data_IF_765730750026
#
_entry.id   IF_765730750026
#
_cell.length_a   1.000
_cell.length_b   1.000
_cell.length_c   1.000
_cell.angle_alpha   90.00
_cell.angle_beta   90.00
_cell.angle_gamma   90.00
#
_symmetry.space_group_name_H-M   'P 1'
#
loop_
_entity.id
_entity.type
_entity.pdbx_description
1 polymer ?
#
# COMPACT_ATOMS: atom_id res chain seq x y z
N UNK A 1 -9.58 0.84 -31.95
CA UNK A 1 -9.24 0.50 -30.25
C UNK A 1 -7.79 1.07 -30.08
N UNK A 2 -7.37 1.61 -28.90
CA UNK A 2 -6.60 2.58 -28.38
C UNK A 2 -6.25 1.02 -27.75
N UNK A 3 -4.92 0.95 -28.03
CA UNK A 3 -3.79 -0.40 -27.58
C UNK A 3 -3.41 0.52 -26.68
N UNK A 4 -3.25 -0.04 -25.27
CA UNK A 4 -2.94 0.65 -24.01
C UNK A 4 -1.28 0.18 -24.01
N UNK A 5 -0.34 1.12 -23.58
CA UNK A 5 1.03 0.63 -23.48
C UNK A 5 1.15 0.91 -22.20
N UNK A 6 1.63 -0.82 -21.74
CA UNK A 6 2.68 -1.15 -20.26
C UNK A 6 4.11 -0.84 -20.53
N UNK A 7 4.72 -0.19 -19.50
CA UNK A 7 6.14 -0.36 -19.73
C UNK A 7 6.24 -0.26 -18.42
N UNK A 8 7.23 -1.10 -17.72
CA UNK A 8 7.82 -1.63 -16.58
C UNK A 8 8.53 -0.01 -16.31
N UNK A 9 8.39 0.71 -14.66
CA UNK A 9 8.77 1.31 -14.42
C UNK A 9 10.75 0.54 -13.59
N UNK A 10 10.61 -0.45 -13.14
CA UNK A 10 11.47 -0.76 -12.75
C UNK A 10 11.35 -2.35 -12.99
N UNK A 11 12.96 -3.00 -12.81
CA UNK A 11 12.49 -4.61 -13.17
C UNK A 11 11.97 -5.56 -12.25
N UNK A 12 12.31 -5.03 -11.02
CA UNK A 12 11.40 -5.42 -9.70
C UNK A 12 9.44 -5.07 -9.54
N UNK A 13 9.52 -4.13 -9.73
CA UNK A 13 7.86 -3.23 -9.65
C UNK A 13 7.90 -2.11 -10.06
N UNK A 14 6.47 -2.20 -10.55
CA UNK A 14 6.10 -0.88 -10.79
C UNK A 14 5.67 -1.07 -12.56
N UNK A 15 4.82 -0.94 -13.22
CA UNK A 15 4.40 -0.46 -14.73
C UNK A 15 3.62 0.96 -14.76
N UNK A 16 4.52 1.78 -15.92
CA UNK A 16 3.38 2.95 -16.46
C UNK A 16 2.38 2.53 -17.36
N UNK A 17 1.02 3.02 -17.25
CA UNK A 17 0.49 2.58 -18.43
C UNK A 17 -0.44 3.85 -18.85
N UNK A 18 -0.40 3.73 -20.29
CA UNK A 18 -0.66 4.77 -21.08
C UNK A 18 -1.24 4.45 -22.51
N UNK A 19 -2.08 5.58 -22.88
CA UNK A 19 -3.32 5.47 -23.81
C UNK A 19 -4.74 5.25 -23.22
N UNK A 20 -4.77 5.24 -21.73
CA UNK A 20 -5.77 4.97 -21.25
C UNK A 20 -6.68 6.15 -20.87
N UNK A 21 -7.73 6.27 -20.56
CA UNK A 21 -8.32 7.28 -19.80
C UNK A 21 -9.38 6.22 -18.56
N UNK A 22 -9.15 6.59 -17.36
CA UNK A 22 -9.76 5.88 -16.24
C UNK A 22 -11.20 6.16 -16.03
N UNK A 23 -11.47 7.22 -16.06
CA UNK A 23 -13.44 7.76 -15.93
C UNK A 23 -14.06 6.67 -17.32
N UNK A 24 -13.52 6.24 -18.35
CA UNK A 24 -14.40 5.90 -19.12
C UNK A 24 -13.46 4.39 -20.50
N UNK A 25 -13.42 3.09 -18.76
CA UNK A 25 -13.09 2.16 -19.37
C UNK A 25 -14.10 1.40 -20.03
N UNK A 26 -13.18 0.50 -20.49
CA UNK A 26 -14.20 -0.93 -20.98
C UNK A 26 -13.61 -2.09 -20.77
N UNK A 27 -14.52 -3.29 -20.84
CA UNK A 27 -14.48 -4.83 -20.00
C UNK A 27 -12.52 -5.41 -20.62
N UNK A 28 -12.19 -5.19 -21.85
CA UNK A 28 -11.40 -5.48 -22.12
C UNK A 28 -10.07 -4.67 -21.64
N UNK A 29 -9.91 -3.13 -21.91
CA UNK A 29 -9.06 -2.70 -21.02
C UNK A 29 -8.70 -2.89 -19.93
N UNK A 30 -9.96 -2.83 -19.12
CA UNK A 30 -9.74 -2.90 -17.40
C UNK A 30 -8.87 -4.79 -17.44
N UNK A 31 -9.86 -5.63 -18.07
CA UNK A 31 -8.51 -6.64 -17.97
C UNK A 31 -7.42 -6.73 -18.00
N UNK A 32 -6.80 -5.68 -19.47
CA UNK A 32 -5.46 -5.83 -19.47
C UNK A 32 -4.93 -5.10 -18.48
N UNK A 33 -5.64 -3.89 -18.21
CA UNK A 33 -4.91 -3.39 -16.84
C UNK A 33 -4.85 -4.19 -15.70
N UNK A 34 -5.55 -4.95 -15.28
CA UNK A 34 -6.17 -6.13 -14.08
C UNK A 34 -4.62 -7.10 -14.00
N UNK A 35 -4.61 -7.40 -15.31
CA UNK A 35 -3.21 -8.40 -15.88
C UNK A 35 -1.89 -7.72 -15.45
N UNK A 36 -2.03 -6.43 -15.70
CA UNK A 36 -0.26 -5.83 -15.21
C UNK A 36 -0.69 -5.36 -14.12
N UNK A 37 -1.34 -5.30 -13.43
CA UNK A 37 -1.51 -5.11 -12.05
C UNK A 37 -0.86 -5.98 -11.13
N UNK A 38 -1.27 -7.40 -11.62
CA UNK A 38 -1.41 -8.49 -10.76
C UNK A 38 0.51 -8.77 -11.05
N UNK A 39 0.94 -9.01 -12.57
CA UNK A 39 2.07 -8.92 -12.08
C UNK A 39 2.97 -7.57 -11.87
N UNK A 40 2.55 -6.55 -11.85
CA UNK A 40 3.73 -5.58 -11.80
C UNK A 40 3.64 -4.83 -10.16
N UNK A 41 2.76 -5.24 -9.42
CA UNK A 41 1.87 -5.02 -8.01
C UNK A 41 1.89 -3.41 -7.34
N UNK A 42 2.27 -2.97 -8.43
CA UNK A 42 1.54 -1.16 -8.37
C UNK A 42 1.44 -0.69 -10.06
N UNK A 43 0.72 0.19 -10.40
CA UNK A 43 0.33 1.06 -11.72
C UNK A 43 0.32 2.52 -11.69
N UNK A 44 1.00 2.96 -12.07
CA UNK A 44 1.14 4.47 -12.54
C UNK A 44 0.53 4.24 -13.88
N UNK A 45 -0.73 5.77 -13.65
CA UNK A 45 -1.09 6.35 -14.44
C UNK A 45 -1.07 7.97 -14.91
N UNK A 46 -0.11 7.99 -15.67
CA UNK A 46 0.24 9.83 -16.37
C UNK A 46 -1.27 10.61 -16.24
N UNK A 47 -1.13 11.76 -15.84
CA UNK A 47 -2.07 12.32 -16.33
C UNK A 47 -3.78 12.51 -16.15
N UNK A 48 -4.07 11.45 -15.61
CA UNK A 48 -5.34 11.03 -15.63
C UNK A 48 -6.27 11.85 -15.20
N UNK A 49 -6.06 13.04 -14.26
CA UNK A 49 -6.54 14.46 -13.45
C UNK A 49 -8.22 13.91 -13.49
N UNK A 50 -8.57 12.83 -12.33
CA UNK A 50 -9.45 12.24 -12.15
C UNK A 50 -10.14 13.06 -11.30
N UNK A 51 -11.32 13.36 -11.68
CA UNK A 51 -12.63 13.59 -10.50
C UNK A 51 -12.75 12.61 -9.96
N UNK A 52 -13.45 13.17 -8.26
CA UNK A 52 -14.13 12.38 -7.49
C UNK A 52 -15.02 10.97 -7.77
N UNK A 53 -16.24 11.36 -8.69
CA UNK A 53 -16.94 10.53 -9.58
C UNK A 53 -16.31 9.20 -10.28
N UNK A 54 -15.12 9.79 -11.32
CA UNK A 54 -14.42 8.72 -12.22
C UNK A 54 -13.16 8.12 -11.16
N UNK A 55 -13.12 8.74 -9.84
CA UNK A 55 -11.70 7.99 -8.99
C UNK A 55 -13.02 6.61 -8.22
N UNK A 56 -13.93 6.96 -7.95
CA UNK A 56 -15.11 6.19 -7.42
C UNK A 56 -15.45 5.23 -7.98
N UNK A 57 -15.52 5.46 -9.96
CA UNK A 57 -16.36 4.63 -10.32
C UNK A 57 -15.12 3.75 -10.92
N UNK A 58 -13.90 3.48 -11.24
CA UNK A 58 -12.77 3.28 -11.19
C UNK A 58 -12.54 1.63 -9.96
N UNK A 59 -12.37 2.64 -8.92
CA UNK A 59 -12.90 2.07 -7.54
C UNK A 59 -13.14 0.91 -7.95
N UNK A 60 -14.40 1.38 -7.53
CA UNK A 60 -15.58 0.39 -7.97
C UNK A 60 -15.24 -0.76 -8.70
N UNK A 61 -14.49 -1.24 -10.03
CA UNK A 61 -14.20 -2.05 -11.26
C UNK A 61 -13.54 -3.30 -10.57
N UNK A 62 -12.53 -2.43 -9.05
CA UNK A 62 -11.51 -3.48 -8.55
C UNK A 62 -12.64 -4.16 -7.17
N UNK A 63 -13.54 -3.92 -7.08
CA UNK A 63 -14.39 -4.82 -5.92
C UNK A 63 -15.00 -3.62 -4.84
N UNK A 64 -15.45 -3.78 -3.66
CA UNK A 64 -15.91 -3.27 -2.32
C UNK A 64 -15.00 -1.97 -2.19
N UNK A 65 -16.06 -0.65 -2.04
CA UNK A 65 -14.93 0.31 -1.24
C UNK A 65 -14.78 0.03 0.15
N UNK A 66 -13.80 0.17 0.97
CA UNK A 66 -13.51 0.20 2.33
C UNK A 66 -13.74 1.38 2.86
N UNK A 67 -14.98 1.61 3.77
CA UNK A 67 -15.24 2.76 4.53
C UNK A 67 -14.98 2.56 6.11
N UNK A 68 -14.04 2.92 6.61
CA UNK A 68 -13.84 2.40 7.69
C UNK A 68 -14.72 3.64 8.96
N UNK A 69 -15.36 3.38 9.97
CA UNK A 69 -15.95 4.32 10.92
C UNK A 69 -15.42 4.92 11.58
N UNK A 70 -14.31 5.32 12.00
CA UNK A 70 -13.15 6.27 12.81
C UNK A 70 -12.76 7.18 11.25
N UNK A 71 -12.87 7.44 10.32
CA UNK A 71 -12.10 8.14 9.78
C UNK A 71 -13.42 9.08 9.11
N UNK A 72 -13.12 10.54 8.65
CA UNK A 72 -13.77 11.48 8.06
C UNK A 72 -13.22 11.41 6.66
N UNK A 73 -14.38 11.17 5.70
CA UNK A 73 -14.32 11.25 3.92
C UNK A 73 -14.78 12.26 3.81
N UNK A 74 -14.50 12.58 2.44
CA UNK A 74 -15.02 13.69 1.49
C UNK A 74 -16.13 13.57 1.55
N UNK A 75 -17.14 15.10 1.47
CA UNK A 75 -18.30 15.21 2.01
C UNK A 75 -19.04 14.84 0.26
N UNK A 76 -20.08 13.81 0.39
CA UNK A 76 -20.91 13.33 -0.73
C UNK A 76 -20.20 11.90 -1.31
N UNK A 77 -18.77 11.59 -0.64
CA UNK A 77 -18.12 10.84 -0.76
C UNK A 77 -17.68 9.72 0.10
N UNK A 78 -18.55 8.90 0.61
CA UNK A 78 -17.95 7.84 1.58
C UNK A 78 -17.26 6.79 0.82
N UNK A 79 -15.72 6.85 1.14
CA UNK A 79 -14.75 5.57 0.72
C UNK A 79 -13.89 6.46 0.71
N UNK A 80 -13.90 7.82 -0.12
CA UNK A 80 -12.83 8.83 -0.38
C UNK A 80 -12.10 9.78 0.25
N UNK A 81 -11.46 9.75 0.82
CA UNK A 81 -10.41 10.16 1.72
C UNK A 81 -9.52 11.24 0.65
N UNK A 82 -9.22 12.58 1.84
CA UNK A 82 -8.54 13.59 0.86
C UNK A 82 -7.43 13.63 1.83
N UNK A 83 -6.05 13.23 1.30
CA UNK A 83 -4.85 13.30 2.02
C UNK A 83 -3.98 14.84 2.09
N UNK A 84 -4.45 15.74 2.75
CA UNK A 84 -3.79 17.32 2.58
C UNK A 84 -2.61 17.01 3.52
N UNK A 85 -1.32 17.16 3.25
CA UNK A 85 -0.21 16.69 4.31
C UNK A 85 0.00 18.55 4.59
N UNK A 86 -0.12 19.35 5.45
CA UNK A 86 0.47 20.41 5.61
C UNK A 86 1.95 20.37 6.51
N UNK A 87 2.96 19.99 5.85
CA UNK A 87 4.47 20.11 6.46
C UNK A 87 4.31 18.51 7.35
N UNK A 88 5.48 18.84 8.36
CA UNK A 88 6.32 17.50 9.41
C UNK A 88 5.68 17.42 10.17
N UNK A 89 4.54 17.55 10.57
CA UNK A 89 4.21 17.39 11.73
C UNK A 89 3.00 15.56 11.94
N UNK A 90 2.88 15.62 10.58
CA UNK A 90 2.20 14.26 10.07
C UNK A 90 2.88 12.66 9.57
N UNK A 91 4.18 12.69 10.09
CA UNK A 91 4.94 11.91 9.54
C UNK A 91 4.44 10.60 9.88
N UNK A 92 2.96 10.25 9.86
CA UNK A 92 2.74 8.54 10.67
C UNK A 92 2.97 7.49 9.23
N UNK A 93 3.18 8.10 8.37
CA UNK A 93 3.63 7.32 7.19
C UNK A 93 4.98 7.19 6.87
N UNK A 94 5.99 7.99 7.20
CA UNK A 94 7.08 8.00 7.03
C UNK A 94 7.92 6.45 7.76
N UNK A 95 7.43 5.69 7.41
CA UNK A 95 8.33 4.17 7.66
C UNK A 95 7.31 3.62 6.16
N UNK A 96 8.33 2.11 6.39
CA UNK A 96 7.76 1.09 5.47
C UNK A 96 6.46 0.28 6.48
N UNK A 97 5.12 0.31 5.47
CA UNK A 97 3.95 -0.26 6.09
C UNK A 97 2.98 -0.69 5.17
N UNK A 98 1.99 -1.39 5.26
CA UNK A 98 0.85 -1.98 4.63
C UNK A 98 -0.62 -1.56 4.79
N UNK A 99 -1.53 -0.65 4.36
CA UNK A 99 -2.99 0.03 4.83
C UNK A 99 -3.08 -1.53 5.80
N UNK A 100 -3.91 -0.72 6.76
CA UNK A 100 -4.98 -1.36 7.80
C UNK A 100 -4.73 -2.83 7.79
N UNK A 101 -3.31 -3.04 8.52
CA UNK A 101 -2.89 -4.39 8.76
C UNK A 101 -3.48 -4.43 10.05
N UNK A 102 -4.19 -3.67 11.42
CA UNK A 102 -4.33 -3.86 12.46
C UNK A 102 -6.00 -4.36 12.54
N UNK A 103 -6.29 -4.47 11.29
CA UNK A 103 -7.65 -5.21 11.10
C UNK A 103 -7.47 -6.81 10.72
N UNK A 104 -8.47 -7.39 10.76
CA UNK A 104 -8.46 -9.00 10.72
C UNK A 104 -8.49 -9.40 9.09
N UNK A 105 -9.63 -8.02 8.21
CA UNK A 105 -9.32 -8.36 6.82
C UNK A 105 -8.80 -6.96 6.31
N UNK A 106 -7.38 -6.36 6.35
CA UNK A 106 -6.56 -5.49 5.56
C UNK A 106 -6.86 -5.17 4.20
N UNK A 107 -6.63 -4.17 3.86
CA UNK A 107 -7.35 -3.38 2.42
C UNK A 107 -6.48 -4.39 1.42
N UNK A 108 -7.32 -4.68 0.44
CA UNK A 108 -6.26 -5.60 -0.83
C UNK A 108 -5.77 -4.36 -1.58
N UNK A 109 -6.23 -3.72 -2.26
CA UNK A 109 -4.96 -2.38 -3.02
C UNK A 109 -5.67 -0.80 -2.27
N UNK A 110 -4.73 -0.09 -2.64
CA UNK A 110 -4.88 1.51 -2.64
C UNK A 110 -5.17 2.31 -3.99
N UNK A 111 -5.88 3.35 -4.18
CA UNK A 111 -5.74 4.11 -5.37
C UNK A 111 -5.78 5.32 -4.76
N UNK A 112 -4.46 6.07 -5.05
CA UNK A 112 -4.47 7.39 -5.45
C UNK A 112 -4.54 8.11 -6.40
N UNK A 113 -4.90 9.61 -6.12
CA UNK A 113 -5.26 10.24 -7.65
C UNK A 113 -4.89 11.84 -7.04
N UNK A 114 -3.19 12.65 -7.48
CA UNK A 114 -3.10 13.86 -7.40
C UNK A 114 -3.55 14.83 -7.79
N UNK A 115 -3.88 15.66 -6.56
CA UNK A 115 -4.60 16.69 -7.00
C UNK A 115 -3.77 17.84 -7.17
N UNK A 116 -2.98 17.92 -6.21
CA UNK A 116 -2.33 19.55 -6.07
C UNK A 116 -1.01 18.39 -5.23
N UNK A 117 0.03 19.09 -5.72
CA UNK A 117 1.47 18.68 -5.87
C UNK A 117 2.75 19.29 -5.80
N UNK A 118 3.61 19.44 -4.61
CA UNK A 118 4.64 20.22 -4.16
C UNK A 118 5.62 20.12 -5.74
N UNK A 119 6.76 21.19 -5.87
CA UNK A 119 7.32 21.36 -6.89
C UNK A 119 8.59 20.48 -6.98
N UNK A 120 8.82 19.67 -5.56
CA UNK A 120 9.75 18.97 -5.42
C UNK A 120 9.69 18.09 -3.76
N UNK A 121 10.17 17.14 -3.55
CA UNK A 121 9.28 16.11 -2.47
C UNK A 121 7.90 15.77 -2.86
N UNK A 122 7.58 14.97 -1.26
CA UNK A 122 6.44 14.33 -1.64
C UNK A 122 6.36 13.36 -2.20
N UNK A 123 7.51 12.26 -2.31
CA UNK A 123 7.53 11.75 -3.47
C UNK A 123 7.00 10.02 -2.28
N UNK A 124 6.28 9.32 -3.23
CA UNK A 124 6.17 7.75 -2.09
C UNK A 124 7.06 6.74 -2.82
N UNK A 125 7.76 5.79 -2.31
CA UNK A 125 8.25 4.84 -2.85
C UNK A 125 7.52 3.33 -2.23
N UNK A 126 7.67 2.44 -3.07
CA UNK A 126 6.83 1.33 -2.82
C UNK A 126 8.13 -0.19 -2.69
N UNK A 127 7.94 -1.30 -2.08
CA UNK A 127 8.35 -2.45 -2.02
C UNK A 127 8.21 -3.80 -2.33
N UNK A 128 8.21 -4.70 -3.68
CA UNK A 128 7.85 -5.81 -3.77
C UNK A 128 7.95 -6.78 -2.61
N UNK A 129 7.41 -7.43 -1.84
CA UNK A 129 7.14 -8.02 -0.83
C UNK A 129 7.51 -9.68 -1.77
N UNK A 130 6.86 -10.06 -2.70
CA UNK A 130 7.05 -11.28 -3.59
C UNK A 130 8.64 -11.76 -3.44
N UNK A 131 9.72 -10.86 -4.33
CA UNK A 131 10.84 -10.90 -4.21
C UNK A 131 11.52 -10.56 -2.37
N UNK A 132 11.12 -10.04 -1.73
CA UNK A 132 11.50 -9.57 -0.33
C UNK A 132 11.14 -11.76 0.23
N UNK A 133 10.49 -12.14 -0.32
CA UNK A 133 10.30 -13.67 0.06
C UNK A 133 10.97 -14.32 -0.96
N UNK A 134 10.93 -14.10 -2.20
CA UNK A 134 11.43 -15.36 -3.19
C UNK A 134 13.37 -15.26 -2.86
N UNK A 135 13.77 -14.23 -2.45
CA UNK A 135 15.42 -14.07 -1.97
C UNK A 135 15.74 -14.53 -0.70
N UNK A 136 14.95 -14.51 -0.13
CA UNK A 136 15.18 -15.68 1.22
C UNK A 136 15.99 -17.48 1.11
N UNK A 137 16.82 -17.38 1.83
CA UNK A 137 17.38 -19.48 1.91
C UNK A 137 15.86 -19.79 2.34
N UNK A 138 16.05 -21.09 1.33
CA UNK A 138 14.72 -22.36 1.67
C UNK A 138 14.68 -22.24 3.39
N UNK A 139 15.79 -22.10 3.98
CA UNK A 139 15.61 -22.39 5.75
C UNK A 139 15.21 -21.31 6.38
N UNK A 140 15.53 -19.96 5.80
CA UNK A 140 14.32 -18.63 6.39
C UNK A 140 13.11 -18.69 6.02
N UNK A 141 12.54 -19.41 4.97
CA UNK A 141 11.29 -19.31 3.92
C UNK A 141 10.71 -20.50 5.22
N UNK A 142 11.03 -21.80 5.25
CA UNK A 142 10.47 -22.85 6.33
C UNK A 142 10.38 -22.23 7.64
N UNK A 143 11.27 -21.36 8.09
CA UNK A 143 10.96 -20.56 9.48
C UNK A 143 9.94 -19.86 9.64
N UNK A 144 9.76 -18.81 8.76
CA UNK A 144 8.80 -17.46 8.45
C UNK A 144 7.29 -18.24 8.20
N UNK A 145 7.68 -19.14 7.39
CA UNK A 145 6.11 -19.49 6.87
C UNK A 145 4.95 -20.64 8.27
N UNK A 146 5.63 -20.44 9.30
CA UNK A 146 5.23 -21.28 10.41
C UNK A 146 4.73 -19.81 11.70
N UNK A 147 5.09 -18.54 11.30
CA UNK A 147 4.97 -17.69 12.25
C UNK A 147 3.76 -17.00 12.04
N UNK A 148 3.50 -16.06 12.64
CA UNK A 148 2.28 -15.15 13.17
C UNK A 148 2.62 -14.00 13.80
N UNK A 149 2.37 -12.69 13.42
CA UNK A 149 2.84 -11.84 14.17
C UNK A 149 1.33 -10.58 14.30
N UNK A 150 1.75 -9.58 15.08
CA UNK A 150 0.87 -8.90 15.90
C UNK A 150 1.36 -7.73 14.93
N UNK A 151 -0.04 -7.22 14.29
CA UNK A 151 -0.43 -6.00 13.96
C UNK A 151 -0.48 -4.88 14.95
N UNK A 152 -0.31 -4.12 14.87
CA UNK A 152 -1.06 -2.95 15.71
C UNK A 152 -1.36 -1.48 14.96
N UNK A 153 -2.52 -0.88 15.21
CA UNK A 153 -3.02 0.54 15.06
C UNK A 153 -2.41 1.51 16.34
N UNK A 154 -1.11 1.37 16.54
CA UNK A 154 -0.85 2.71 18.13
C UNK A 154 -0.81 3.55 17.25
N UNK A 155 -0.26 3.77 15.88
CA UNK A 155 -0.39 5.31 15.36
C UNK A 155 -1.78 5.83 15.38
N UNK A 156 -2.87 5.11 15.01
CA UNK A 156 -3.75 5.43 14.42
C UNK A 156 -4.91 5.92 15.85
N UNK A 157 -4.44 4.84 16.87
CA UNK A 157 -4.96 5.19 18.15
C UNK A 157 -4.64 6.66 18.90
N UNK A 158 -3.30 6.44 18.74
CA UNK A 158 -2.73 7.90 19.40
C UNK A 158 -3.38 9.04 18.80
N UNK A 159 -3.73 9.48 17.26
CA UNK A 159 -3.92 10.42 16.58
C UNK A 159 -5.56 10.43 16.79
N UNK A 160 -6.30 9.34 16.73
CA UNK A 160 -7.91 9.31 17.17
C UNK A 160 -7.95 9.27 18.67
N UNK A 161 -7.57 9.61 19.61
CA UNK A 161 -7.48 9.64 21.09
C UNK A 161 -8.08 9.01 21.71
N UNK A 162 -7.71 7.17 21.41
CA UNK A 162 -8.23 6.00 22.05
C UNK A 162 -7.30 5.52 23.16
N UNK A 163 -7.93 5.47 24.21
CA UNK A 163 -7.16 5.21 25.42
C UNK A 163 -7.60 3.63 25.80
N UNK A 164 -6.60 2.76 26.10
CA UNK A 164 -6.69 1.90 26.14
C UNK A 164 -5.39 1.30 24.99
N UNK A 165 -5.53 -0.57 25.16
CA UNK A 165 -4.95 -1.26 24.22
C UNK A 165 -5.69 -0.93 22.84
N UNK A 166 -4.45 -0.43 21.72
CA UNK A 166 -4.54 -0.20 20.54
C UNK A 166 -4.61 -1.20 19.87
N UNK A 167 -6.29 -0.74 18.65
CA UNK A 167 -6.49 -2.29 17.78
C UNK A 167 -5.38 -3.33 16.81
N UNK A 168 -5.40 -4.37 17.24
CA UNK A 168 -4.41 -5.31 16.67
C UNK A 168 -5.24 -5.99 15.48
N UNK A 169 -4.70 -6.72 15.29
CA UNK A 169 -4.79 -8.32 14.88
C UNK A 169 -3.38 -9.05 14.79
N UNK A 170 -3.80 -10.62 14.12
CA UNK A 170 -2.46 -11.69 14.33
C UNK A 170 -2.66 -12.02 13.08
N UNK A 171 -1.46 -11.90 11.72
CA UNK A 171 -1.78 -12.48 10.54
C UNK A 171 -0.29 -13.10 10.11
N UNK A 172 0.13 -14.06 8.89
CA UNK A 172 0.95 -15.07 8.81
C UNK A 172 1.80 -13.80 8.42
N UNK A 173 3.32 -14.56 8.48
CA UNK A 173 4.44 -13.34 8.59
C UNK A 173 4.77 -13.95 6.56
N UNK A 174 4.11 -14.57 5.94
CA UNK A 174 4.21 -15.00 4.92
C UNK A 174 2.39 -15.55 4.16
N UNK A 175 2.53 -14.85 3.81
CA UNK A 175 0.56 -14.96 3.22
C UNK A 175 0.99 -15.17 1.99
N UNK A 176 -0.31 -15.76 1.35
CA UNK A 176 -0.22 -16.40 -0.12
C UNK A 176 -0.98 -15.51 -0.61
N UNK A 177 -0.94 -14.60 -1.96
CA UNK A 177 -1.91 -13.75 -2.43
C UNK A 177 -3.01 -14.37 -3.02
N UNK A 178 -4.04 -14.31 -3.39
CA UNK A 178 -5.61 -15.11 -3.46
C UNK A 178 -5.71 -15.53 -4.81
N UNK A 179 -4.95 -14.68 -5.43
CA UNK A 179 -5.39 -14.25 -7.14
C UNK A 179 -4.36 -14.81 -7.84
N UNK A 180 -2.72 -14.94 -7.59
CA UNK A 180 -1.92 -14.99 -8.11
C UNK A 180 -0.75 -16.39 -7.51
N UNK A 181 -1.96 -16.78 -6.32
CA UNK A 181 -1.29 -18.04 -5.67
C UNK A 181 0.19 -17.55 -5.25
N UNK A 182 1.27 -16.54 -5.25
CA UNK A 182 2.72 -16.17 -5.27
C UNK A 182 2.35 -15.94 -3.19
N UNK A 183 3.69 -16.18 -3.25
CA UNK A 183 3.77 -15.94 -1.50
C UNK A 183 4.71 -14.43 -1.12
N UNK A 184 4.39 -13.89 -0.30
CA UNK A 184 4.68 -12.60 -0.25
C UNK A 184 5.00 -12.06 1.43
N UNK A 185 6.47 -11.80 1.65
CA UNK A 185 6.42 -11.34 3.83
C UNK A 185 5.96 -10.30 3.81
N UNK A 186 4.90 -10.57 4.83
CA UNK A 186 3.64 -9.62 5.10
C UNK A 186 4.26 -9.01 6.60
N UNK A 187 5.33 -7.77 6.87
CA UNK A 187 5.52 -8.03 8.10
C UNK A 187 5.51 -6.19 7.64
N UNK A 188 6.31 -5.78 8.72
CA UNK A 188 5.61 -4.06 8.96
C UNK A 188 6.99 -3.27 9.63
N UNK A 189 7.11 -2.09 9.65
CA UNK A 189 8.24 -1.56 10.92
C UNK A 189 8.43 -2.41 12.02
N UNK A 190 9.41 -2.98 12.96
CA UNK A 190 9.63 -3.45 14.05
C UNK A 190 9.68 -2.33 15.39
N UNK A 191 8.18 -2.79 16.38
CA UNK A 191 8.22 -1.93 17.52
C UNK A 191 7.72 -0.89 17.26
N UNK A 192 6.78 -0.51 15.85
CA UNK A 192 5.65 0.77 15.75
C UNK A 192 4.60 -0.09 14.99
N UNK A 193 4.28 -0.81 14.16
CA UNK A 193 3.49 -1.29 13.37
C UNK A 193 3.93 -3.32 13.93
N UNK A 194 4.20 -3.70 13.94
CA UNK A 194 4.70 -5.07 14.23
C UNK A 194 6.26 -4.98 15.36
N UNK A 195 5.08 -5.32 16.78
CA UNK A 195 5.85 -5.40 17.98
C UNK A 195 6.50 -6.77 18.30
N UNK A 196 5.84 -7.81 18.12
CA UNK A 196 6.49 -9.17 18.26
C UNK A 196 5.77 -10.24 16.82
N UNK A 197 6.13 -11.25 17.32
CA UNK A 197 5.32 -12.57 16.73
C UNK A 197 4.72 -12.97 17.90
N UNK A 198 3.41 -13.87 17.58
CA UNK A 198 2.41 -14.36 18.14
C UNK A 198 3.69 -15.46 18.97
N UNK A 199 2.70 -15.10 20.72
CA UNK A 199 3.39 -16.07 21.63
C UNK A 199 4.84 -15.55 21.83
N UNK A 200 5.16 -14.51 21.46
CA UNK A 200 7.02 -14.50 21.94
C UNK A 200 6.80 -13.04 22.26
N UNK A 201 7.73 -12.47 23.16
CA UNK A 201 7.63 -11.19 23.88
C UNK A 201 8.41 -10.79 22.51
N UNK A 202 8.02 -8.91 22.84
CA UNK A 202 9.04 -8.21 21.82
C UNK A 202 10.60 -8.31 21.89
N UNK A 203 11.06 -8.54 22.83
CA UNK A 203 12.29 -8.68 23.12
C UNK A 203 12.97 -9.78 22.05
N UNK A 204 12.34 -10.89 22.68
CA UNK A 204 12.63 -12.29 21.69
C UNK A 204 12.83 -12.05 20.31
N UNK A 205 11.27 -11.20 19.29
CA UNK A 205 10.88 -11.46 17.51
C UNK A 205 12.03 -10.07 17.59
N UNK A 206 12.41 -8.96 18.30
CA UNK A 206 13.02 -7.81 17.92
C UNK A 206 14.34 -8.50 16.62
N UNK A 207 15.27 -9.46 17.28
CA UNK A 207 16.36 -9.49 16.11
C UNK A 207 15.76 -9.78 14.97
N UNK A 208 14.94 -10.75 15.15
CA UNK A 208 14.44 -11.75 14.09
C UNK A 208 13.54 -10.44 12.81
N UNK A 209 12.94 -9.46 13.70
CA UNK A 209 11.72 -8.66 12.78
C UNK A 209 13.15 -7.78 12.31
N UNK A 210 13.78 -6.89 13.28
CA UNK A 210 14.50 -5.83 12.44
C UNK A 210 15.28 -6.99 10.48
N UNK A 211 16.10 -7.84 11.36
CA UNK A 211 16.61 -8.47 9.88
C UNK A 211 16.12 -8.76 8.63
N UNK A 212 14.65 -9.32 9.16
CA UNK A 212 13.79 -9.70 7.73
C UNK A 212 13.21 -8.54 7.24
N UNK A 213 12.80 -6.89 8.05
CA UNK A 213 12.59 -5.81 7.93
C UNK A 213 13.56 -4.98 6.47
N UNK A 214 14.85 -5.16 7.67
CA UNK A 214 16.02 -4.49 6.69
C UNK A 214 15.81 -5.30 5.06
N UNK A 215 16.23 -7.00 5.10
CA UNK A 215 16.19 -7.60 4.13
C UNK A 215 14.67 -7.32 2.94
N UNK A 216 14.07 -6.78 3.34
CA UNK A 216 12.78 -6.61 2.90
C UNK A 216 12.45 -5.38 2.18
N UNK A 217 13.12 -4.36 2.34
CA UNK A 217 13.33 -2.84 1.69
C UNK A 217 14.52 -2.77 1.48
N UNK A 218 15.38 -3.27 0.36
CA UNK A 218 16.40 -3.58 0.31
C UNK A 218 16.11 -2.90 -1.38
N UNK A 219 17.26 -1.75 -1.99
CA UNK A 219 16.87 -0.73 -2.65
C UNK A 219 16.71 -1.34 -4.38
N UNK A 220 17.03 -2.85 -4.87
CA UNK A 220 16.93 -3.30 -5.72
C UNK A 220 15.64 -4.03 -5.67
N UNK A 221 14.53 -3.56 -4.81
CA UNK A 221 13.51 -4.17 -4.53
C UNK A 221 12.44 -2.47 -4.84
N UNK A 222 12.76 -1.65 -4.41
CA UNK A 222 11.75 -0.68 -4.71
C UNK A 222 11.95 0.30 -5.60
N UNK A 223 10.76 0.83 -6.08
CA UNK A 223 10.71 1.93 -6.87
C UNK A 223 10.33 3.45 -6.13
N UNK A 224 10.52 4.53 -6.26
CA UNK A 224 10.31 5.71 -6.06
C UNK A 224 9.62 6.38 -7.10
N UNK A 225 8.28 6.75 -6.93
CA UNK A 225 7.63 7.87 -7.76
C UNK A 225 7.62 9.31 -7.07
N UNK A 226 8.06 10.17 -7.93
CA UNK A 226 8.52 11.81 -8.33
C UNK A 226 6.89 12.00 -8.90
N UNK A 227 5.59 12.43 -7.45
CA UNK A 227 4.98 13.07 -7.74
C UNK A 227 4.61 13.96 -9.11
N UNK A 228 3.74 13.72 -10.12
CA UNK A 228 2.87 15.02 -10.75
C UNK A 228 1.89 15.19 -10.60
N UNK A 229 1.09 16.42 -10.80
CA UNK A 229 -0.64 17.09 -10.63
C UNK A 229 -1.24 16.17 -12.00
N UNK A 230 -2.42 15.27 -11.47
CA UNK A 230 -3.07 14.26 -11.85
C UNK A 230 -2.68 12.92 -12.42
N UNK A 231 -1.38 12.51 -11.66
CA UNK A 231 -1.39 11.00 -11.56
C UNK A 231 -2.22 10.70 -10.99
N UNK A 232 -2.19 9.43 -11.20
CA UNK A 232 -2.85 7.97 -10.59
C UNK A 232 -2.17 6.85 -10.20
N UNK A 233 -1.74 6.77 -8.94
CA UNK A 233 -1.04 5.38 -8.67
C UNK A 233 -1.69 4.32 -7.81
N UNK A 234 -1.95 3.11 -8.43
CA UNK A 234 -2.54 1.74 -7.60
C UNK A 234 -1.42 1.02 -6.87
N UNK A 235 -2.12 0.29 -6.12
CA UNK A 235 -1.12 -0.85 -5.83
C UNK A 235 -1.67 -1.78 -5.00
N UNK A 236 -0.88 -2.92 -5.04
CA UNK A 236 -1.64 -4.20 -4.17
C UNK A 236 -0.97 -4.03 -2.92
N UNK A 237 -1.68 -4.07 -2.06
CA UNK A 237 -1.21 -3.77 -0.31
C UNK A 237 -1.16 -5.67 -0.10
N UNK A 238 -1.38 -6.35 -0.84
CA UNK A 238 -1.29 -7.69 -0.58
C UNK A 238 0.09 -8.54 -0.71
N UNK A 239 0.85 -7.37 -1.16
CA UNK A 239 2.00 -7.65 -1.89
C UNK A 239 3.50 -6.47 -1.81
N UNK A 240 3.11 -5.34 -1.55
CA UNK A 240 3.71 -3.95 -1.75
C UNK A 240 3.88 -3.56 0.27
N UNK A 241 4.71 -2.99 0.30
CA UNK A 241 4.86 -2.28 1.67
C UNK A 241 5.02 -0.81 0.98
N UNK A 242 4.64 0.25 1.40
CA UNK A 242 4.79 1.64 0.91
C UNK A 242 5.43 2.30 1.91
N UNK A 243 5.95 3.92 1.43
CA UNK A 243 6.45 4.75 2.57
C UNK A 243 6.21 6.22 1.96
N UNK A 244 5.52 6.79 2.25
CA UNK A 244 5.85 8.29 2.12
C UNK A 244 6.56 9.10 2.52
N UNK A 245 6.95 9.92 1.42
CA UNK A 245 8.37 10.66 1.83
C UNK A 245 7.72 12.56 2.01
N UNK A 246 7.82 12.82 3.01
CA UNK A 246 7.61 14.10 3.80
C UNK A 246 8.67 15.15 4.07
N UNK A 247 9.76 15.41 2.84
CA UNK A 247 10.58 16.71 2.65
C UNK A 247 9.89 17.69 1.92
N UNK A 248 8.41 17.72 1.36
CA UNK A 248 8.49 19.05 0.33
C UNK A 248 8.08 20.13 1.91
N UNK A 249 8.07 19.93 2.90
CA UNK A 249 7.92 21.68 4.06
C UNK A 249 6.84 21.41 4.26
N UNK A 250 6.82 23.63 3.95
CA UNK A 250 4.94 23.95 4.14
C UNK A 250 4.44 23.44 2.63
N UNK A 251 4.87 23.27 1.97
CA UNK A 251 4.15 22.70 0.59
C UNK A 251 2.92 21.65 0.67
N UNK A 252 2.15 22.28 -0.33
CA UNK A 252 0.90 21.52 -0.20
C UNK A 252 1.14 20.36 -0.88
N UNK A 253 0.78 19.09 -0.49
CA UNK A 253 0.26 18.02 -1.16
C UNK A 253 -0.94 17.15 -0.96
N UNK A 254 -1.53 16.81 -1.77
CA UNK A 254 -3.17 16.43 -1.56
C UNK A 254 -3.25 15.53 -2.69
N UNK A 255 -3.66 14.45 -2.06
CA UNK A 255 -3.78 13.56 -2.69
C UNK A 255 -5.82 12.41 -2.15
N UNK A 256 -6.24 12.61 -3.76
CA UNK A 256 -7.54 11.35 -3.04
C UNK A 256 -6.86 10.08 -2.79
N UNK A 257 -8.05 9.42 -2.14
CA UNK A 257 -7.39 8.05 -1.31
C UNK A 257 -9.11 7.27 -1.83
N UNK A 258 -8.65 6.30 -2.04
CA UNK A 258 -9.96 5.12 -2.28
C UNK A 258 -8.80 3.80 -1.90
N UNK A 259 -9.53 2.93 -1.00
CA UNK A 259 -9.32 1.64 -1.01
C UNK A 259 -10.51 0.45 -0.82
N UNK A 260 -9.85 -0.37 -1.26
CA UNK A 260 -10.51 -1.63 -1.83
C UNK A 260 -10.12 -2.94 -0.49
N UNK A 261 -11.42 -3.29 -0.30
CA UNK A 261 -12.12 -4.00 0.92
C UNK A 261 -10.92 -5.30 0.65
N UNK A 262 -10.33 -5.80 1.74
CA UNK A 262 -9.26 -7.54 1.54
C UNK A 262 -10.09 -8.08 1.92
N UNK A 263 -9.33 -9.41 1.80
CA UNK A 263 -10.18 -10.42 2.60
C UNK A 263 -8.77 -10.80 3.89
N UNK A 264 -8.92 -11.98 4.54
CA UNK A 264 -8.00 -12.24 5.69
C UNK A 264 -6.95 -12.72 4.74
N UNK A 265 -5.49 -12.56 5.66
CA UNK A 265 -4.75 -13.32 5.26
C UNK A 265 -4.59 -14.60 5.74
N UNK A 266 -4.08 -15.28 4.52
CA UNK A 266 -3.24 -16.96 4.36
C UNK A 266 -2.08 -17.32 3.91
#
# INVERSE_FOLDING_TARGET
>A
MNKITVRALTPSIGASVEGVKLGALDAETFSAIRHAFLDRCMLVFPGQNLQPAEQMAFAKMWGDIAVTPMITYSEGWPGLLQLVNPGKEMAITENWHYDSTFIAAPHALTILAAQEMPAAGGDTMWCNMYLAYERLSPGMQRMLSGLRAKFTGTRIARRSGIVGEPPHAFHPVVRTHPETGRKALFIGHPGDTVPCFENMTEAESRPLLDWIYEHAVSPDRIYRHIWQPGDVVMWDNRCTMHYAVHDHGEAVRNLNRVTIRGSVPV
#
